data_IF_447487981321
#
_entry.id   IF_447487981321
#
_cell.length_a   1.000
_cell.length_b   1.000
_cell.length_c   1.000
_cell.angle_alpha   90.00
_cell.angle_beta   90.00
_cell.angle_gamma   90.00
#
_symmetry.space_group_name_H-M   'P 1'
#
loop_
_entity.id
_entity.type
_entity.pdbx_description
1 polymer ?
#
# COMPACT_ATOMS: atom_id res chain seq x y z
N UNK A 1 4.08 -1.59 -21.67
CA UNK A 1 3.95 -1.86 -22.94
C UNK A 1 4.20 -3.03 -23.69
N UNK A 2 3.86 -3.16 -24.97
CA UNK A 2 3.46 -4.27 -25.58
C UNK A 2 4.92 -4.67 -26.23
N UNK A 3 5.36 -5.59 -25.58
CA UNK A 3 6.45 -6.07 -26.30
C UNK A 3 6.36 -7.20 -27.39
N UNK A 4 5.07 -7.51 -27.92
CA UNK A 4 4.25 -8.54 -28.81
C UNK A 4 3.00 -8.04 -29.00
N UNK A 5 2.24 -7.82 -30.29
CA UNK A 5 0.22 -7.50 -30.45
C UNK A 5 0.22 -6.49 -29.99
N UNK A 6 -1.04 -5.76 -30.38
CA UNK A 6 -1.55 -4.47 -29.58
C UNK A 6 -0.98 -3.83 -28.17
N UNK A 7 -1.57 -3.03 -28.20
CA UNK A 7 -1.42 -1.94 -26.94
C UNK A 7 -2.96 -2.61 -26.12
N UNK A 8 -2.38 -2.54 -24.47
CA UNK A 8 -3.86 -3.11 -23.78
C UNK A 8 -4.82 -2.43 -23.48
N UNK A 9 -4.63 -0.71 -24.55
CA UNK A 9 -6.07 -0.13 -24.55
C UNK A 9 -6.90 -0.95 -25.83
N UNK A 10 -6.30 -1.56 -26.91
CA UNK A 10 -6.89 -1.62 -27.87
C UNK A 10 -7.36 -2.79 -27.81
N UNK A 11 -7.09 -3.61 -26.41
CA UNK A 11 -7.27 -5.59 -25.87
C UNK A 11 -8.10 -5.50 -25.06
N UNK A 12 -7.98 -4.71 -23.81
CA UNK A 12 -8.87 -4.88 -22.77
C UNK A 12 -9.94 -3.48 -22.78
N UNK A 13 -10.88 -3.45 -22.27
CA UNK A 13 -12.22 -2.58 -22.50
C UNK A 13 -11.87 -2.00 -20.80
N UNK A 14 -11.63 -0.28 -20.55
CA UNK A 14 -11.51 0.29 -19.89
C UNK A 14 -12.26 -0.77 -18.44
N UNK A 15 -11.31 -0.40 -17.21
CA UNK A 15 -12.35 -1.54 -15.64
C UNK A 15 -13.03 -0.82 -14.78
N UNK A 16 -14.19 -1.06 -14.82
CA UNK A 16 -14.79 -0.29 -13.71
C UNK A 16 -14.12 0.41 -12.68
N UNK A 17 -14.74 1.19 -11.95
CA UNK A 17 -14.06 2.23 -11.13
C UNK A 17 -14.36 1.69 -9.60
N UNK A 18 -15.95 0.61 -9.51
CA UNK A 18 -16.13 -0.35 -8.34
C UNK A 18 -15.35 -1.68 -8.22
N UNK A 19 -15.60 -1.87 -9.49
CA UNK A 19 -14.21 -3.59 -9.66
C UNK A 19 -12.51 -3.50 -9.07
N UNK A 20 -12.24 -2.06 -9.22
CA UNK A 20 -11.03 -1.37 -9.10
C UNK A 20 -10.86 -1.23 -7.17
N UNK A 21 -12.21 -0.54 -6.74
CA UNK A 21 -12.24 -0.81 -5.56
C UNK A 21 -12.67 -1.98 -4.70
N UNK A 22 -13.48 -2.92 -5.28
CA UNK A 22 -13.26 -4.41 -4.75
C UNK A 22 -12.24 -4.94 -4.84
N UNK A 23 -11.31 -4.77 -5.63
CA UNK A 23 -9.83 -5.69 -5.77
C UNK A 23 -9.58 -5.12 -4.59
N UNK A 24 -9.00 -3.38 -4.04
CA UNK A 24 -8.21 -3.23 -3.28
C UNK A 24 -8.93 -3.57 -2.36
N UNK A 25 -10.35 -3.93 -1.81
CA UNK A 25 -10.25 -4.31 -0.69
C UNK A 25 -10.34 -5.54 -0.22
N UNK A 26 -10.21 -6.44 -1.03
CA UNK A 26 -9.91 -7.90 -1.26
C UNK A 26 -8.47 -8.36 -0.79
N UNK A 27 -7.74 -7.40 -1.07
CA UNK A 27 -6.35 -7.29 -1.25
C UNK A 27 -6.00 -6.78 0.18
N UNK A 28 -6.89 -6.63 0.95
CA UNK A 28 -6.71 -5.74 2.46
C UNK A 28 -7.13 -7.29 3.61
N UNK A 29 -7.77 -8.18 2.95
CA UNK A 29 -7.58 -8.88 3.63
C UNK A 29 -6.87 -10.03 3.89
N UNK A 30 -5.92 -9.78 2.78
CA UNK A 30 -4.42 -10.79 3.05
C UNK A 30 -3.57 -10.71 4.30
N UNK A 31 -3.25 -9.67 4.91
CA UNK A 31 -3.23 -9.35 6.28
C UNK A 31 -3.99 -9.15 7.11
N UNK A 32 -3.73 -9.88 8.52
CA UNK A 32 -5.03 -9.94 9.41
C UNK A 32 -3.88 -10.33 10.35
N UNK A 33 -3.35 -10.54 11.02
CA UNK A 33 -1.87 -11.13 11.78
C UNK A 33 -0.33 -11.19 11.26
N UNK A 34 0.39 -11.08 12.66
CA UNK A 34 2.24 -11.45 12.53
C UNK A 34 2.39 -12.32 11.58
N UNK A 35 1.81 -13.29 11.25
CA UNK A 35 2.04 -14.28 10.94
C UNK A 35 1.87 -14.19 8.93
N UNK A 36 1.17 -13.65 8.61
CA UNK A 36 0.53 -12.83 7.19
C UNK A 36 1.72 -12.07 6.34
N UNK A 37 2.46 -11.15 7.17
CA UNK A 37 3.41 -10.31 6.84
C UNK A 37 4.72 -10.91 6.67
N UNK A 38 5.38 -11.65 7.90
CA UNK A 38 6.26 -12.00 8.20
C UNK A 38 7.68 -12.13 7.15
N UNK A 39 8.73 -11.39 7.16
CA UNK A 39 9.58 -11.63 5.95
C UNK A 39 9.23 -10.64 4.95
N UNK A 40 7.83 -10.28 4.55
CA UNK A 40 7.36 -9.40 3.56
C UNK A 40 7.20 -7.93 4.29
N UNK A 41 7.40 -7.39 5.34
CA UNK A 41 7.06 -6.24 6.40
C UNK A 41 7.13 -4.72 5.18
N UNK A 42 8.07 -4.57 4.62
CA UNK A 42 8.40 -3.52 4.10
C UNK A 42 7.42 -3.09 3.47
N UNK A 43 6.95 -4.28 1.67
CA UNK A 43 6.18 -4.58 0.96
C UNK A 43 5.12 -4.40 1.59
N UNK A 44 4.33 -4.89 2.13
CA UNK A 44 3.07 -4.44 3.01
C UNK A 44 3.08 -3.31 3.55
N UNK A 45 4.17 -2.63 4.20
CA UNK A 45 4.33 -1.27 4.73
C UNK A 45 3.72 -0.33 3.09
N UNK A 46 3.87 -0.84 2.06
CA UNK A 46 4.39 0.56 0.92
C UNK A 46 3.00 -0.48 -0.19
N UNK A 47 2.61 -1.25 0.34
CA UNK A 47 1.48 -1.34 -0.65
C UNK A 47 -0.10 -1.52 -0.22
N UNK A 48 0.34 -0.99 1.31
CA UNK A 48 -1.02 -0.35 2.42
C UNK A 48 -0.69 0.69 1.68
N UNK A 49 0.33 1.85 1.56
CA UNK A 49 0.50 3.03 1.00
C UNK A 49 0.04 3.14 -0.53
N UNK A 50 -0.11 2.03 -1.31
CA UNK A 50 -0.54 2.10 -2.46
C UNK A 50 -1.53 2.45 -2.70
N UNK A 51 -2.38 1.14 -1.90
CA UNK A 51 -3.92 1.24 -1.66
C UNK A 51 -4.75 2.37 -1.38
N UNK A 52 -3.88 3.02 0.01
CA UNK A 52 -4.65 4.00 -0.08
C UNK A 52 -4.41 5.08 -0.28
N UNK A 53 -3.82 5.41 -1.20
CA UNK A 53 -3.76 6.97 -2.72
C UNK A 53 -4.55 6.27 -3.66
N UNK A 54 -4.46 5.23 -3.99
CA UNK A 54 -5.46 4.29 -4.97
C UNK A 54 -7.14 4.62 -4.77
N UNK A 55 -7.12 4.42 -3.40
CA UNK A 55 -8.90 4.41 -2.88
C UNK A 55 -8.77 5.89 -2.64
N UNK A 56 -8.39 6.41 -2.44
CA UNK A 56 -8.65 8.34 -2.43
C UNK A 56 -8.53 9.12 -3.53
N UNK A 57 -7.96 8.81 -4.34
CA UNK A 57 -7.70 9.50 -5.60
C UNK A 57 -7.95 9.22 -7.02
N UNK A 58 -7.86 7.63 -7.19
CA UNK A 58 -8.41 6.84 -8.46
C UNK A 58 -7.44 6.73 -9.04
N UNK A 59 -6.02 6.97 -8.80
CA UNK A 59 -5.00 7.10 -9.45
C UNK A 59 -3.88 6.11 -9.06
N UNK A 60 -3.53 5.11 -9.56
CA UNK A 60 -1.91 4.37 -9.31
C UNK A 60 -0.52 5.40 -9.31
N UNK A 61 0.11 4.93 -7.93
CA UNK A 61 1.28 5.64 -7.86
C UNK A 61 2.60 4.77 -7.65
N UNK A 62 3.65 5.01 -7.89
CA UNK A 62 4.93 4.68 -7.28
C UNK A 62 5.27 4.49 -5.73
N UNK A 63 5.66 3.37 -5.43
CA UNK A 63 5.86 2.91 -4.01
C UNK A 63 6.16 4.38 -2.91
N UNK A 64 7.72 4.90 -3.22
CA UNK A 64 7.71 5.91 -2.74
C UNK A 64 6.82 7.54 -2.85
N UNK A 65 6.12 7.81 -4.16
CA UNK A 65 5.39 8.54 -4.19
C UNK A 65 4.36 8.25 -3.07
N UNK A 66 3.25 7.16 -3.68
CA UNK A 66 2.23 6.70 -2.40
C UNK A 66 3.07 6.62 -1.13
N UNK A 67 4.16 6.72 -0.68
CA UNK A 67 4.61 6.68 0.86
C UNK A 67 4.64 8.57 1.08
N UNK A 68 5.20 9.12 0.50
CA UNK A 68 4.95 10.83 0.11
C UNK A 68 4.17 10.81 0.99
N UNK A 69 2.94 10.25 0.05
CA UNK A 69 1.52 11.02 0.47
C UNK A 69 0.85 10.88 1.41
N UNK A 70 1.48 9.22 1.95
CA UNK A 70 0.89 8.68 3.08
C UNK A 70 1.41 9.43 4.71
N UNK A 71 2.98 9.50 4.27
CA UNK A 71 3.69 10.03 5.31
C UNK A 71 3.11 11.49 6.09
N UNK A 72 2.22 12.46 4.69
CA UNK A 72 1.71 13.84 5.80
C UNK A 72 0.43 13.18 6.22
N UNK A 73 -0.01 12.72 6.05
CA UNK A 73 -1.47 12.08 6.61
C UNK A 73 -1.31 10.80 7.97
N UNK A 74 -0.63 10.61 8.14
CA UNK A 74 -0.23 9.74 9.26
C UNK A 74 -0.08 10.14 10.12
N UNK A 75 -0.27 9.80 11.67
CA UNK A 75 -0.34 10.41 13.01
C UNK A 75 1.06 10.40 13.01
N UNK A 76 1.86 11.27 13.65
CA UNK A 76 3.30 11.30 13.99
C UNK A 76 3.81 9.81 14.44
N UNK A 77 3.47 8.95 15.36
CA UNK A 77 3.49 7.64 15.97
C UNK A 77 3.80 6.92 14.95
N UNK A 78 3.43 6.38 13.75
CA UNK A 78 3.01 5.47 12.44
C UNK A 78 3.93 6.07 11.33
N UNK A 79 4.45 7.66 11.36
CA UNK A 79 5.33 7.95 10.25
C UNK A 79 6.70 7.17 10.37
N UNK A 80 7.78 6.85 11.29
CA UNK A 80 8.69 6.29 11.42
C UNK A 80 8.68 4.97 10.50
N UNK A 81 7.46 3.96 10.70
CA UNK A 81 7.05 2.99 10.00
C UNK A 81 7.66 3.23 8.73
N UNK A 82 6.42 4.01 7.99
CA UNK A 82 6.58 4.15 6.34
C UNK A 82 7.58 4.92 5.98
N UNK A 83 8.69 5.87 6.85
CA UNK A 83 9.65 6.52 6.28
C UNK A 83 11.05 5.48 6.17
N UNK A 84 11.35 4.47 7.06
CA UNK A 84 11.99 3.38 7.12
C UNK A 84 11.61 2.26 5.85
N UNK A 85 10.06 1.72 5.41
CA UNK A 85 9.70 1.39 4.49
C UNK A 85 10.22 1.76 3.52
N UNK A 86 10.29 3.23 3.08
CA UNK A 86 10.29 4.33 1.71
C UNK A 86 12.12 4.19 1.66
N UNK A 87 12.41 4.25 2.89
CA UNK A 87 14.38 4.40 2.68
C UNK A 87 14.93 3.29 2.58
N UNK A 88 14.25 2.14 2.98
CA UNK A 88 15.21 0.82 2.45
C UNK A 88 14.41 0.11 1.08
N UNK A 89 13.09 0.77 0.77
CA UNK A 89 13.01 0.55 -0.66
C UNK A 89 13.89 1.12 -1.44
N UNK A 90 14.71 2.21 -1.55
CA UNK A 90 15.08 3.39 -2.12
C UNK A 90 16.26 2.96 -2.15
N UNK A 91 17.27 1.60 -0.82
CA UNK A 91 18.42 1.71 -0.66
C UNK A 91 19.06 2.79 -0.20
N UNK A 92 18.65 3.39 0.76
CA UNK A 92 18.50 4.55 1.45
C UNK A 92 19.37 4.11 3.03
N UNK A 93 18.62 3.14 3.72
CA UNK A 93 18.76 2.56 4.96
C UNK A 93 18.73 1.11 4.84
N UNK A 94 19.13 0.24 6.24
CA UNK A 94 18.36 -1.07 6.15
C UNK A 94 17.15 -0.97 6.58
N UNK A 95 16.72 -2.33 6.69
CA UNK A 95 15.00 -2.66 6.78
C UNK A 95 15.19 -3.23 8.33
N UNK A 96 14.62 -2.62 9.38
CA UNK A 96 14.68 -3.53 10.30
C UNK A 96 13.16 -3.33 10.73
N UNK A 97 12.12 -3.34 10.13
CA UNK A 97 10.52 -3.58 10.21
C UNK A 97 10.54 -4.83 10.90
N UNK A 98 10.84 -6.11 11.15
CA UNK A 98 10.69 -7.06 11.53
C UNK A 98 10.74 -7.27 12.87
N UNK A 99 11.82 -6.46 13.28
CA UNK A 99 12.49 -6.26 15.17
C UNK A 99 11.25 -5.05 15.94
N UNK A 100 10.10 -4.89 15.10
CA UNK A 100 8.76 -4.13 15.51
C UNK A 100 8.02 -4.34 14.94
N UNK A 101 7.33 -5.50 15.73
CA UNK A 101 6.61 -6.15 14.87
C UNK A 101 5.28 -5.82 15.79
N UNK A 102 4.82 -5.28 16.71
CA UNK A 102 3.98 -4.58 17.81
C UNK A 102 3.78 -3.03 16.88
N UNK A 103 4.53 -2.44 16.78
CA UNK A 103 4.45 -1.55 16.21
C UNK A 103 4.03 -1.52 14.29
N UNK A 104 5.04 -2.04 14.03
CA UNK A 104 4.00 -2.60 12.61
C UNK A 104 2.73 -3.33 12.72
N UNK A 105 1.96 -4.19 13.56
CA UNK A 105 0.75 -4.42 13.70
C UNK A 105 0.24 -2.86 14.13
N UNK A 106 0.30 -2.39 14.61
CA UNK A 106 -0.66 -0.85 14.72
C UNK A 106 -0.99 -0.38 13.67
N UNK A 107 0.42 0.24 12.87
CA UNK A 107 0.69 0.46 11.66
C UNK A 107 -0.34 0.33 10.55
N UNK A 108 -0.33 -1.06 10.83
CA UNK A 108 -1.56 -2.17 9.50
C UNK A 108 -2.43 -2.23 9.82
N UNK A 109 -3.27 -2.16 11.27
CA UNK A 109 -4.38 -1.59 11.80
C UNK A 109 -4.87 -0.83 11.79
N UNK A 110 -4.14 0.33 11.50
CA UNK A 110 -4.53 1.81 11.31
C UNK A 110 -4.41 1.75 9.91
N UNK A 111 -4.00 1.81 8.86
CA UNK A 111 -3.82 2.18 7.11
C UNK A 111 -4.95 1.25 7.22
N UNK A 112 -5.25 -0.02 7.36
CA UNK A 112 -6.53 -0.86 6.53
C UNK A 112 -7.79 0.17 7.39
N UNK A 113 -8.02 0.81 8.37
CA UNK A 113 -8.92 1.17 9.20
C UNK A 113 -9.34 2.54 8.19
N UNK A 114 -8.02 2.88 7.73
CA UNK A 114 -8.00 4.34 7.14
C UNK A 114 -8.94 4.07 5.52
N UNK A 115 -8.53 3.02 5.01
CA UNK A 115 -8.96 2.71 3.77
C UNK A 115 -10.28 2.15 3.85
N UNK A 116 -10.31 1.54 4.37
CA UNK A 116 -11.77 0.95 4.51
C UNK A 116 -12.67 2.10 4.60
N UNK A 117 -12.85 3.12 5.42
CA UNK A 117 -13.26 4.42 5.58
C UNK A 117 -13.28 5.19 4.52
N UNK A 118 -12.28 4.96 3.28
CA UNK A 118 -11.68 5.42 2.11
C UNK A 118 -13.03 4.90 0.98
N UNK A 119 -13.04 3.40 0.94
CA UNK A 119 -13.96 2.83 -0.10
C UNK A 119 -15.37 2.42 0.03
N UNK A 120 -15.81 3.18 1.09
CA UNK A 120 -17.14 2.88 1.33
C UNK A 120 -17.49 4.33 1.26
N UNK A 121 -17.44 5.23 0.42
CA UNK A 121 -17.86 6.76 0.10
C UNK A 121 -18.40 6.05 -1.35
#
# INVERSE_FOLDING_TARGET
VALVGPAAEEFFDPVPEQDLFEALRETLKLWNSQPDWAGDERNVVLTLSRIWYSAITGKIAPKDVAADWAIKRLPAQYQPVLLEAKQAYLGQKEDHLASRADHLEEFIRFVKGEIIKSVGK
#
